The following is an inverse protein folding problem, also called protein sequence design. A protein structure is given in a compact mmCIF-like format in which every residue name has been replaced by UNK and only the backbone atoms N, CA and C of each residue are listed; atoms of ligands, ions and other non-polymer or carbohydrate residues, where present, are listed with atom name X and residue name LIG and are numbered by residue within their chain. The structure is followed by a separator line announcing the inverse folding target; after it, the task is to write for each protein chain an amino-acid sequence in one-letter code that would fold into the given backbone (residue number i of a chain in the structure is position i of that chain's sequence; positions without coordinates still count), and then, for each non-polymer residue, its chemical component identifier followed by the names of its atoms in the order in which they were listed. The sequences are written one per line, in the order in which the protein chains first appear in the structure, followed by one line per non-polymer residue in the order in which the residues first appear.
data_IF_584021335230
#
_entry.id   IF_584021335230
#
_cell.length_a   1.000
_cell.length_b   1.000
_cell.length_c   1.000
_cell.angle_alpha   90.00
_cell.angle_beta   90.00
_cell.angle_gamma   90.00
#
_symmetry.space_group_name_H-M   'P 1'
#
loop_
_entity.id
_entity.type
_entity.pdbx_description
1 polymer ?
#
# COMPACT_ATOMS: atom_id res chain seq x y z
N UNK A 1 -8.95 1.16 -15.21
CA UNK A 1 -8.49 1.99 -14.44
C UNK A 1 -7.41 2.46 -15.04
N UNK A 2 -7.07 3.72 -14.11
CA UNK A 2 -5.28 3.88 -14.48
C UNK A 2 -4.93 4.79 -13.10
N UNK A 3 -4.01 4.39 -12.81
CA UNK A 3 -3.12 5.16 -11.74
C UNK A 3 -2.11 6.54 -12.09
N UNK A 4 -3.44 7.61 -10.87
CA UNK A 4 -3.04 9.01 -11.54
C UNK A 4 -1.82 9.33 -10.82
N UNK A 5 -0.45 9.92 -11.42
CA UNK A 5 0.71 10.49 -10.72
C UNK A 5 1.04 11.18 -9.64
N UNK A 6 1.33 10.86 -9.09
CA UNK A 6 1.79 11.57 -7.65
C UNK A 6 0.06 11.92 -6.44
N UNK A 7 -0.75 10.30 -6.80
CA UNK A 7 -1.69 9.81 -5.70
C UNK A 7 -1.58 8.82 -4.98
N UNK A 8 -2.54 8.67 -4.04
CA UNK A 8 -2.31 7.89 -2.60
C UNK A 8 -3.72 6.97 -2.95
N UNK A 9 -3.23 5.53 -3.06
CA UNK A 9 -3.73 4.49 -3.31
C UNK A 9 -3.46 3.78 -1.59
N UNK A 10 -4.69 2.70 -1.36
CA UNK A 10 -4.61 1.79 -0.55
C UNK A 10 -4.74 0.50 -0.59
N UNK A 11 -4.11 -0.66 -0.29
CA UNK A 11 -4.68 -2.08 -0.60
C UNK A 11 -4.59 -2.50 0.77
N UNK A 12 -5.44 -3.97 0.45
CA UNK A 12 -5.21 -5.42 1.81
C UNK A 12 -4.71 -6.36 0.83
N UNK A 13 -3.52 -6.70 0.86
CA UNK A 13 -2.96 -7.40 0.04
C UNK A 13 -3.12 -9.35 0.48
N UNK A 14 -4.32 -9.39 1.17
CA UNK A 14 -5.39 -11.24 1.51
C UNK A 14 -5.95 -10.85 0.21
N UNK A 15 -6.28 -11.88 -0.68
CA UNK A 15 -6.68 -11.80 -1.69
C UNK A 15 -5.77 -11.78 -2.97
N UNK A 16 -4.65 -11.16 -2.91
CA UNK A 16 -4.11 -10.37 -4.33
C UNK A 16 -2.72 -11.54 -4.20
N UNK A 17 -2.46 -11.40 -5.51
CA UNK A 17 -0.79 -12.73 -5.60
C UNK A 17 0.02 -11.37 -5.96
N UNK A 18 1.18 -11.74 -5.66
CA UNK A 18 2.58 -10.82 -5.60
C UNK A 18 2.53 -10.64 -6.72
N UNK A 19 2.55 -11.48 -7.90
CA UNK A 19 2.95 -11.24 -9.12
C UNK A 19 2.36 -10.19 -9.61
N UNK A 20 1.05 -10.11 -10.02
CA UNK A 20 0.17 -8.97 -9.71
C UNK A 20 0.63 -7.69 -9.33
N UNK A 21 0.47 -7.57 -8.24
CA UNK A 21 1.16 -6.54 -7.22
C UNK A 21 2.46 -6.21 -8.24
N UNK A 22 3.69 -7.09 -8.39
CA UNK A 22 4.91 -7.28 -8.62
C UNK A 22 4.74 -6.11 -10.16
N UNK A 23 3.78 -6.38 -10.78
CA UNK A 23 3.85 -5.94 -12.39
C UNK A 23 3.02 -4.84 -12.10
N UNK A 24 1.99 -4.49 -11.49
CA UNK A 24 1.31 -3.57 -11.33
C UNK A 24 2.23 -2.03 -10.63
N UNK A 25 2.81 -2.41 -9.88
CA UNK A 25 4.17 -1.65 -9.11
C UNK A 25 5.09 -0.94 -10.45
N UNK A 26 5.53 -2.13 -11.23
CA UNK A 26 6.26 -1.75 -12.19
C UNK A 26 5.69 -0.64 -13.47
N UNK A 27 4.83 -1.32 -13.70
CA UNK A 27 3.63 -0.47 -14.88
C UNK A 27 3.30 1.03 -14.01
N UNK A 28 3.10 1.32 -12.93
CA UNK A 28 2.96 2.58 -12.66
C UNK A 28 3.96 3.44 -12.07
N UNK A 29 4.88 2.94 -11.39
CA UNK A 29 6.02 3.54 -10.83
C UNK A 29 5.93 3.81 -9.15
N UNK A 30 5.09 3.14 -8.96
CA UNK A 30 4.25 3.57 -7.68
C UNK A 30 5.31 2.84 -6.70
N UNK A 31 5.81 3.52 -5.34
CA UNK A 31 6.02 2.83 -4.26
C UNK A 31 5.05 2.11 -3.54
N UNK A 32 5.15 1.05 -3.06
CA UNK A 32 4.63 0.24 -1.96
C UNK A 32 5.06 0.53 -0.52
N UNK A 33 3.94 1.13 -0.05
CA UNK A 33 4.11 1.76 1.50
C UNK A 33 3.55 0.33 2.33
N UNK A 34 4.38 -0.23 2.90
CA UNK A 34 3.93 -1.30 3.86
C UNK A 34 3.27 -0.58 5.67
N UNK A 35 2.41 -0.70 5.82
CA UNK A 35 1.96 0.13 6.93
C UNK A 35 1.75 -0.86 8.25
N UNK A 36 2.23 -2.38 8.23
CA UNK A 36 2.11 -2.87 9.12
C UNK A 36 3.21 -2.89 10.57
N UNK A 37 2.52 -2.61 11.17
CA UNK A 37 3.68 -2.48 12.51
C UNK A 37 4.69 -4.13 12.20
N UNK A 38 4.61 -4.95 12.51
CA UNK A 38 5.43 -5.60 12.03
C UNK A 38 5.14 -6.44 10.71
N UNK A 39 6.71 -6.26 9.35
CA UNK A 39 6.47 -6.77 8.19
C UNK A 39 6.36 -8.34 8.10
N UNK A 40 5.54 -8.87 8.71
CA UNK A 40 5.16 -10.29 8.83
C UNK A 40 4.14 -10.81 8.43
N UNK A 41 4.06 -12.32 7.87
CA UNK A 41 2.70 -13.06 7.57
C UNK A 41 2.87 -14.32 7.46
N UNK A 42 1.83 -14.79 7.67
CA UNK A 42 1.70 -16.67 7.87
C UNK A 42 2.45 -17.04 6.42
N UNK A 43 2.05 -16.12 5.36
CA UNK A 43 2.48 -17.11 3.87
C UNK A 43 3.46 -16.20 3.93
N UNK A 44 4.35 -16.69 3.46
CA UNK A 44 6.11 -15.97 3.19
C UNK A 44 6.01 -15.31 1.91
N UNK A 45 4.88 -15.51 1.32
CA UNK A 45 5.04 -14.42 -0.42
C UNK A 45 4.88 -12.58 0.87
N UNK A 46 4.77 -12.43 1.97
CA UNK A 46 4.09 -11.09 2.16
C UNK A 46 5.17 -10.73 3.63
N UNK A 47 6.09 -11.67 3.64
CA UNK A 47 7.16 -11.09 4.51
C UNK A 47 8.02 -10.33 3.73
N UNK A 48 8.53 -8.83 4.73
CA UNK A 48 9.42 -8.53 4.67
C UNK A 48 10.59 -8.62 2.88
N UNK A 49 11.48 -10.01 3.56
CA UNK A 49 12.01 -10.33 2.52
C UNK A 49 12.11 -10.43 1.39
N UNK A 50 10.73 -11.16 1.55
CA UNK A 50 10.02 -11.76 -0.34
C UNK A 50 9.80 -10.34 -0.72
N UNK A 51 9.27 -9.16 -0.14
CA UNK A 51 8.84 -8.16 -0.64
C UNK A 51 9.82 -7.09 -1.20
N UNK A 52 11.15 -7.02 -0.37
CA UNK A 52 12.50 -6.40 -1.04
C UNK A 52 12.51 -7.31 -1.53
N UNK A 53 13.18 -8.37 -2.06
CA UNK A 53 13.01 -9.21 -3.21
C UNK A 53 12.51 -8.80 -4.70
N UNK A 54 11.57 -8.78 -4.50
CA UNK A 54 10.22 -8.50 -5.65
C UNK A 54 10.32 -7.48 -6.25
N UNK A 55 10.18 -5.93 -5.08
CA UNK A 55 10.32 -4.42 -5.78
C UNK A 55 11.10 -3.80 -5.31
N UNK A 56 12.00 -4.61 -4.93
CA UNK A 56 13.55 -3.53 -4.66
C UNK A 56 13.53 -2.47 -3.60
N UNK A 57 13.91 -1.07 -4.57
CA UNK A 57 13.81 0.11 -3.68
C UNK A 57 12.34 0.98 -3.88
N UNK A 58 11.16 0.15 -4.59
CA UNK A 58 10.04 0.42 -4.68
C UNK A 58 8.89 -0.05 -3.22
N UNK A 59 9.57 -1.00 -2.82
CA UNK A 59 9.29 -1.60 -1.31
C UNK A 59 9.48 -0.83 -0.92
N UNK A 60 8.80 -0.46 0.70
CA UNK A 60 9.28 0.59 2.00
C UNK A 60 8.78 0.38 2.91
N UNK A 61 9.15 -0.23 4.17
CA UNK A 61 8.21 -0.51 5.44
C UNK A 61 8.47 0.57 6.11
N UNK A 62 7.08 1.26 6.61
CA UNK A 62 6.47 2.47 7.35
C UNK A 62 6.12 2.09 8.59
N UNK A 63 7.33 1.48 9.90
CA UNK A 63 6.61 1.30 11.06
C UNK A 63 6.07 2.46 11.67
N UNK A 64 5.67 4.00 11.04
CA UNK A 64 5.56 4.94 12.03
C UNK A 64 4.34 4.45 11.67
N UNK A 65 3.42 4.07 10.62
CA UNK A 65 2.06 3.88 10.22
C UNK A 65 1.68 2.89 11.02
N UNK A 66 2.34 1.82 11.77
CA UNK A 66 1.86 0.52 12.43
C UNK A 66 1.36 1.11 13.45
N UNK A 67 0.24 -0.10 13.61
CA UNK A 67 -0.74 0.11 14.61
C UNK A 67 -0.32 -1.15 15.88
N UNK A 68 0.50 -0.20 16.61
CA UNK A 68 1.08 -0.80 18.40
C UNK A 68 -0.21 -1.99 18.81
N UNK A 69 -1.07 -1.29 18.56
CA UNK A 69 -2.35 -2.94 19.25
C UNK A 69 -3.07 -3.59 18.60
N UNK A 70 -2.23 -4.13 17.04
CA UNK A 70 -2.62 -4.92 16.39
C UNK A 70 -3.13 -5.74 16.91
N UNK A 71 -2.91 -6.69 17.55
CA UNK A 71 -3.13 -7.55 18.51
C UNK A 71 -4.55 -7.43 19.30
N UNK A 72 -4.80 -6.42 19.67
CA UNK A 72 -6.44 -5.81 20.43
C UNK A 72 -7.41 -6.00 19.46
N UNK A 73 -7.22 -5.38 17.91
CA UNK A 73 -7.94 -5.24 17.07
C UNK A 73 -9.34 -4.39 17.04
N UNK A 74 -10.32 -3.88 16.59
CA UNK A 74 -11.00 -2.64 17.03
C UNK A 74 -10.34 -1.07 15.82
N UNK A 75 -11.04 -0.53 15.62
CA UNK A 75 -10.77 0.66 15.41
C UNK A 75 -10.33 2.02 15.86
N UNK A 76 -11.18 1.64 16.98
CA UNK A 76 -11.03 2.37 18.50
C UNK A 76 -10.12 2.23 19.19
N UNK A 77 -9.33 0.83 19.37
CA UNK A 77 -7.99 0.61 20.01
C UNK A 77 -6.48 0.59 18.88
N UNK A 78 -6.66 1.35 17.68
CA UNK A 78 -5.89 1.76 17.28
C UNK A 78 -4.90 2.83 17.14
N UNK A 79 -3.29 2.37 17.51
CA UNK A 79 -2.12 3.15 18.01
C UNK A 79 -1.69 3.24 17.24
N UNK A 80 -1.18 4.63 16.25
CA UNK A 80 0.04 4.70 15.67
C UNK A 80 1.00 5.35 16.07
N UNK A 81 2.35 4.27 15.70
CA UNK A 81 3.64 4.60 16.43
C UNK A 81 3.75 5.87 16.03
N UNK A 82 4.22 6.27 15.50
CA UNK A 82 4.11 8.02 14.93
C UNK A 82 3.74 8.50 14.06
N UNK A 83 2.09 8.98 13.63
CA UNK A 83 1.29 9.69 12.71
C UNK A 83 1.85 10.70 12.20
N UNK A 84 2.61 11.71 12.70
CA UNK A 84 3.34 12.50 12.29
C UNK A 84 4.22 12.17 11.19
N UNK A 85 5.14 11.67 11.50
CA UNK A 85 6.23 10.95 11.09
C UNK A 85 5.68 10.23 9.98
N UNK A 86 5.00 9.51 9.95
CA UNK A 86 4.19 8.65 8.91
C UNK A 86 3.55 9.49 7.94
N UNK A 87 2.93 10.85 8.17
CA UNK A 87 2.16 11.22 7.20
C UNK A 87 3.19 11.62 6.21
N UNK A 88 4.00 12.61 7.13
CA UNK A 88 5.68 13.50 6.26
C UNK A 88 6.24 12.22 5.22
N UNK A 89 6.31 10.78 5.41
CA UNK A 89 6.54 10.04 4.55
C UNK A 89 5.76 9.82 3.16
N UNK A 90 4.67 9.87 3.81
CA UNK A 90 3.40 9.23 2.37
C UNK A 90 3.91 11.04 1.76
N UNK A 91 3.80 11.83 2.57
CA UNK A 91 3.50 13.31 1.49
C UNK A 91 5.11 13.50 0.20
N UNK A 92 6.55 13.21 1.10
CA UNK A 92 7.76 13.18 0.64
C UNK A 92 7.90 11.72 -0.71
N UNK A 93 7.23 10.82 -0.41
CA UNK A 93 6.72 9.54 -1.61
C UNK A 93 6.14 10.66 -2.91
N UNK A 94 5.09 11.07 -2.48
CA UNK A 94 3.91 11.53 -3.27
C UNK A 94 4.71 12.75 -4.03
N UNK A 95 6.07 13.05 -4.12
CA UNK A 95 6.80 14.37 -4.30
C UNK A 95 7.62 13.27 -5.57
N UNK A 96 7.99 12.29 -5.88
CA UNK A 96 8.28 11.29 -6.98
C UNK A 96 7.24 10.18 -7.91
N UNK A 97 5.98 10.51 -7.55
CA UNK A 97 5.21 9.55 -7.81
C UNK A 97 4.47 8.61 -7.13
N UNK A 98 3.23 7.37 -7.78
CA UNK A 98 1.98 7.42 -7.09
C UNK A 98 2.33 6.51 -5.44
N UNK A 99 1.89 6.38 -4.69
CA UNK A 99 2.04 5.71 -3.11
C UNK A 99 1.23 4.85 -2.82
N UNK A 100 1.38 3.25 -2.80
CA UNK A 100 -0.02 2.26 -2.61
C UNK A 100 0.63 1.98 -0.71
N UNK A 101 -0.43 2.35 0.05
CA UNK A 101 -0.06 2.31 1.28
C UNK A 101 -1.15 0.50 1.57
N UNK A 102 0.02 0.06 2.24
CA UNK A 102 -0.56 -1.66 2.30
C UNK A 102 -0.76 -1.98 3.46
N UNK A 103 -1.48 -2.82 3.95
CA UNK A 103 -2.16 -3.70 4.82
C UNK A 103 -2.46 -5.26 4.31
N UNK A 104 -2.84 -6.31 5.82
CA UNK A 104 -3.06 -6.90 5.34
C UNK A 104 -4.94 -7.39 4.96
N UNK A 105 -5.44 -6.45 5.60
CA UNK A 105 -6.49 -6.28 5.73
C UNK A 105 -7.54 -6.28 4.00
N UNK A 106 -8.43 -7.01 3.89
CA UNK A 106 -8.90 -6.42 2.45
C UNK A 106 -10.29 -5.11 2.90
N UNK A 107 -10.73 -5.70 4.00
CA UNK A 107 -11.79 -4.49 4.43
C UNK A 107 -11.00 -3.38 5.15
N UNK A 108 -11.70 -2.16 4.22
CA UNK A 108 -10.83 -0.64 4.48
C UNK A 108 -11.18 -0.14 5.61
N UNK A 109 -12.90 -0.73 5.94
CA UNK A 109 -13.46 0.18 7.13
C UNK A 109 -12.96 -0.47 8.19
N UNK A 110 -12.15 -1.32 8.54
CA UNK A 110 -12.15 -2.35 9.67
C UNK A 110 -10.68 -2.42 9.70
N UNK A 111 -9.38 -1.68 8.88
CA UNK A 111 -8.12 -1.89 9.39
C UNK A 111 -7.85 -0.38 9.46
N UNK A 112 -6.44 -0.20 10.07
CA UNK A 112 -5.86 0.86 10.45
C UNK A 112 -5.54 1.64 9.31
N UNK A 113 -5.16 0.96 8.21
CA UNK A 113 -5.10 1.99 7.08
C UNK A 113 -6.56 2.94 6.38
N UNK A 114 -7.35 2.71 6.70
CA UNK A 114 -8.37 3.49 6.75
C UNK A 114 -8.19 4.88 7.31
N UNK A 115 -7.48 4.61 8.83
CA UNK A 115 -7.30 5.58 9.40
C UNK A 115 -6.26 7.10 9.07
N UNK A 116 -5.01 5.90 8.35
CA UNK A 116 -3.71 6.32 7.73
C UNK A 116 -4.38 7.23 6.94
N UNK A 117 -5.08 6.98 5.95
CA UNK A 117 -5.79 7.14 4.57
C UNK A 117 -6.78 8.81 4.81
N UNK A 118 -7.29 8.41 6.11
CA UNK A 118 -8.41 9.29 6.04
C UNK A 118 -7.57 10.66 7.15
N UNK A 119 -6.16 10.63 8.05
CA UNK A 119 -5.55 10.98 8.06
C UNK A 119 -5.13 12.88 6.70
N UNK A 120 -4.16 11.75 5.78
CA UNK A 120 -3.42 12.43 4.80
C UNK A 120 -5.09 13.10 4.05
N UNK A 121 -6.14 12.70 3.81
CA UNK A 121 -7.18 13.20 3.21
C UNK A 121 -7.13 14.41 4.01
N UNK A 122 -7.11 14.42 5.04
CA UNK A 122 -8.07 15.32 6.18
C UNK A 122 -6.84 16.96 6.18
N UNK A 123 -5.69 16.44 6.04
CA UNK A 123 -4.80 17.38 6.09
C UNK A 123 -3.88 18.00 4.64
N UNK A 124 -4.16 17.25 3.32
CA UNK A 124 -3.39 17.40 2.44
C UNK A 124 -4.90 18.08 1.51
N UNK A 125 -6.43 17.78 1.81
CA UNK A 125 -7.29 17.77 0.75
C UNK A 125 -7.47 17.23 -0.37
N UNK A 126 -6.53 16.26 -0.61
CA UNK A 126 -6.49 15.14 -1.64
C UNK A 126 -7.34 13.95 -1.29
N UNK A 127 -7.99 13.31 -2.25
CA UNK A 127 -8.84 12.18 -2.06
C UNK A 127 -7.90 11.18 -2.39
N UNK A 128 -7.95 9.75 -2.07
CA UNK A 128 -7.09 8.50 -2.11
C UNK A 128 -8.24 7.62 -2.63
N UNK A 129 -7.48 6.52 -3.45
CA UNK A 129 -8.49 5.82 -3.72
C UNK A 129 -8.27 4.11 -3.60
N UNK A 130 -9.26 3.72 -2.80
CA UNK A 130 -8.65 1.86 -2.08
C UNK A 130 -8.51 1.04 -3.98
N UNK A 131 -8.02 0.33 -3.88
CA UNK A 131 -7.89 -0.75 -4.81
C UNK A 131 -7.78 -2.28 -4.27
N UNK A 132 -8.37 -2.81 -4.83
CA UNK A 132 -8.33 -4.50 -4.83
C UNK A 132 -7.55 -5.56 -5.34
N UNK A 133 -7.99 -6.92 -5.39
CA UNK A 133 -6.95 -7.85 -6.30
C UNK A 133 -7.25 -7.58 -7.33
N UNK A 134 -8.61 -7.12 -8.23
CA UNK A 134 -9.04 -7.10 -9.84
C UNK A 134 -8.55 -5.97 -9.72
N UNK A 135 -8.44 -4.99 -9.53
CA UNK A 135 -7.59 -3.78 -9.64
C UNK A 135 -5.95 -4.01 -10.42
N UNK A 136 -5.18 -4.57 -9.36
CA UNK A 136 -4.06 -4.98 -9.58
C UNK A 136 -3.78 -6.11 -10.91
N UNK A 137 -4.93 -6.87 -11.11
CA UNK A 137 -5.14 -7.68 -12.25
C UNK A 137 -5.17 -7.36 -13.32
N UNK A 138 -5.63 -6.09 -13.36
CA UNK A 138 -5.87 -5.14 -14.46
C UNK A 138 -4.96 -4.38 -14.72
N UNK A 139 -4.21 -3.86 -13.97
CA UNK A 139 -2.99 -2.84 -14.33
C UNK A 139 -1.79 -3.96 -14.83
N UNK A 140 -1.52 -5.36 -14.31
CA UNK A 140 -0.79 -6.22 -15.04
C UNK A 140 -1.15 -6.48 -16.33
N UNK A 141 -2.24 -6.84 -16.71
CA UNK A 141 -3.08 -7.17 -18.19
C UNK A 141 -2.84 -6.29 -18.73
N UNK A 142 -2.92 -4.80 -18.85
CA UNK A 142 -2.32 -3.95 -19.17
C UNK A 142 -1.10 -4.04 -19.67
N UNK A 143 0.15 -4.44 -18.66
CA UNK A 143 1.37 -4.31 -19.13
C UNK A 143 1.58 -5.59 -20.16
N UNK A 144 1.30 -6.71 -19.68
CA UNK A 144 1.16 -7.58 -20.87
C UNK A 144 0.81 -7.12 -22.56
N UNK A 145 -0.13 -6.97 -22.55
CA UNK A 145 -0.46 -5.91 -24.32
C UNK A 145 0.20 -5.14 -24.66
N UNK A 146 0.41 -4.13 -23.55
CA UNK A 146 1.81 -3.45 -23.94
C UNK A 146 2.87 -4.04 -24.32
N UNK A 147 3.29 -5.24 -23.90
CA UNK A 147 4.50 -5.69 -24.60
C UNK A 147 3.87 -6.70 -25.57
N UNK A 148 2.96 -6.92 -25.74
CA UNK A 148 2.40 -7.94 -27.18
C UNK A 148 2.28 -7.24 -28.18
N UNK A 149 2.41 -5.92 -27.91
CA UNK A 149 2.42 -5.18 -29.48
C UNK A 149 3.54 -4.43 -29.36
N UNK A 150 4.44 -4.53 -28.89
CA UNK A 150 5.90 -4.03 -29.33
C UNK A 150 7.01 -5.33 -29.56
#
# INVERSE_FOLDING_TARGET
MSIKRNALYDLGYLGCHLHDLKAAVKVTGATLLDIRFLAFSRNPTWKKDNLVKALGEQYVHCRSLGNENYKVGGMENVKFVYLERGIIMICGLLQKGPVIVMCACTDVNHCHRHLAVLEYEKRSGQASTHIGPGDLKRLAGIREEIQLTF
#
